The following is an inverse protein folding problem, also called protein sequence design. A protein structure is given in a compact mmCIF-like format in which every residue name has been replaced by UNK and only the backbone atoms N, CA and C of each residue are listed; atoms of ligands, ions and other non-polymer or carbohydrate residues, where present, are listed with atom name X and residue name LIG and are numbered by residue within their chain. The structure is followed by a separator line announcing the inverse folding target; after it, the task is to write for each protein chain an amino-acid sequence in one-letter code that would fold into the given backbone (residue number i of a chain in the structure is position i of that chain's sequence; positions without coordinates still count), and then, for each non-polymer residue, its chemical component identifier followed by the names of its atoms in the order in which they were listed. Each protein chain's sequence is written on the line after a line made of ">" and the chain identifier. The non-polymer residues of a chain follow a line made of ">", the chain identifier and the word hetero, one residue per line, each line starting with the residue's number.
data_IF_275106027612
#
_entry.id   IF_275106027612
#
_cell.length_a   1.000
_cell.length_b   1.000
_cell.length_c   1.000
_cell.angle_alpha   90.00
_cell.angle_beta   90.00
_cell.angle_gamma   90.00
#
_symmetry.space_group_name_H-M   'P 1'
#
loop_
_entity.id
_entity.type
_entity.pdbx_description
1 polymer ?
#
# COMPACT_ATOMS: atom_id res chain seq x y z
N UNK A 1 22.83 -26.30 5.79
CA UNK A 1 20.87 -26.63 5.31
C UNK A 1 20.32 -25.15 4.90
N UNK A 2 20.47 -24.19 3.72
CA UNK A 2 20.14 -23.25 3.82
C UNK A 2 18.69 -23.33 3.61
N UNK A 3 18.41 -21.60 4.61
CA UNK A 3 16.99 -21.52 5.11
C UNK A 3 16.82 -20.21 4.60
N UNK A 4 16.85 -19.78 3.47
CA UNK A 4 16.89 -18.85 2.28
C UNK A 4 15.00 -18.51 2.30
N UNK A 5 14.22 -18.22 2.74
CA UNK A 5 13.04 -17.74 2.79
C UNK A 5 12.94 -16.23 1.86
N UNK A 6 12.86 -16.71 0.16
CA UNK A 6 12.63 -15.81 -0.58
C UNK A 6 11.25 -14.82 -0.32
N UNK A 7 11.13 -13.25 -0.59
CA UNK A 7 10.45 -12.32 0.32
C UNK A 7 9.15 -12.94 -0.82
N UNK A 8 8.09 -13.36 0.00
CA UNK A 8 6.68 -13.40 -1.03
C UNK A 8 6.30 -12.12 -1.60
N UNK A 9 5.91 -12.22 -2.87
CA UNK A 9 5.72 -11.09 -3.30
C UNK A 9 4.06 -10.47 -3.03
N UNK A 10 3.54 -10.58 -2.12
CA UNK A 10 2.47 -10.21 -2.03
C UNK A 10 2.62 -9.49 -0.87
N UNK A 11 1.96 -7.92 -0.76
CA UNK A 11 1.89 -6.92 -0.06
C UNK A 11 0.14 -6.74 0.76
N UNK A 12 0.34 -6.32 1.39
CA UNK A 12 -1.34 -6.73 2.48
C UNK A 12 -1.60 -4.95 1.87
N UNK A 13 -2.71 -5.12 1.84
CA UNK A 13 -3.93 -3.68 1.39
C UNK A 13 -3.99 -3.19 2.48
N UNK A 14 -3.52 -1.74 2.65
CA UNK A 14 -3.97 -0.88 3.57
C UNK A 14 -5.07 -0.52 4.00
N UNK A 15 -6.18 -0.64 3.42
CA UNK A 15 -7.36 -0.28 3.29
C UNK A 15 -8.44 -1.91 3.86
N UNK A 16 -8.08 -2.66 3.60
CA UNK A 16 -8.86 -4.22 4.04
C UNK A 16 -8.08 -5.22 5.14
N UNK A 17 -6.92 -5.10 5.05
CA UNK A 17 -4.99 -6.04 5.77
C UNK A 17 -4.74 -7.34 4.74
N UNK A 18 -5.96 -7.73 4.08
CA UNK A 18 -6.05 -8.90 3.14
C UNK A 18 -3.96 -8.97 2.46
N UNK A 19 -3.63 -9.36 2.22
CA UNK A 19 -2.76 -9.76 0.97
C UNK A 19 -3.12 -9.63 -0.37
N UNK A 20 -2.07 -9.03 -1.08
CA UNK A 20 -2.44 -8.47 -2.88
C UNK A 20 -1.47 -9.33 -3.28
N UNK A 21 -1.15 -10.22 -4.38
CA UNK A 21 -0.70 -10.71 -5.25
C UNK A 21 0.46 -9.69 -6.14
N UNK A 22 1.52 -9.44 -6.94
CA UNK A 22 2.25 -8.74 -7.56
C UNK A 22 1.14 -8.46 -8.62
N UNK A 23 -0.13 -9.40 -8.96
CA UNK A 23 -0.45 -9.72 -10.32
C UNK A 23 -1.78 -8.72 -10.17
N UNK A 24 -2.43 -8.81 -9.08
CA UNK A 24 -3.10 -8.24 -8.36
C UNK A 24 -3.38 -6.71 -8.44
N UNK A 25 -1.45 -6.50 -7.71
CA UNK A 25 -1.77 -4.86 -7.93
C UNK A 25 -1.33 -4.19 -9.23
N UNK A 26 -1.04 -5.19 -10.40
CA UNK A 26 -1.30 -4.70 -11.83
C UNK A 26 -2.72 -4.03 -12.44
N UNK A 27 -4.40 -4.20 -11.46
CA UNK A 27 -5.20 -4.32 -11.90
C UNK A 27 -5.49 -3.30 -11.63
N UNK A 28 -6.34 -2.40 -13.07
CA UNK A 28 -6.83 -1.10 -12.28
C UNK A 28 -7.38 -0.92 -11.58
N UNK A 29 -8.38 -1.94 -10.46
CA UNK A 29 -8.90 -2.10 -9.31
C UNK A 29 -8.15 -1.45 -8.06
N UNK A 30 -6.76 -1.46 -8.47
CA UNK A 30 -5.79 -1.33 -6.95
C UNK A 30 -5.51 -0.23 -7.36
N UNK A 31 -5.68 0.76 -6.06
CA UNK A 31 -5.27 1.88 -5.75
C UNK A 31 -4.61 1.42 -4.64
N UNK A 32 -2.97 1.79 -4.45
CA UNK A 32 -2.13 1.54 -3.40
C UNK A 32 -2.90 2.11 -1.96
N UNK A 33 -2.75 1.63 -0.88
CA UNK A 33 -3.78 2.60 0.61
C UNK A 33 -4.95 2.64 0.10
N UNK A 34 -5.87 2.85 -1.12
CA UNK A 34 -7.17 3.11 -0.69
C UNK A 34 -7.72 1.65 -0.52
N UNK A 35 -7.78 0.36 -2.04
CA UNK A 35 -8.41 -0.14 -2.35
C UNK A 35 -7.94 -1.25 -2.98
N UNK A 36 -8.25 -2.47 -2.76
CA UNK A 36 -7.74 -3.54 -3.42
C UNK A 36 -8.65 -4.63 -4.43
N UNK A 37 -8.72 -5.64 -5.33
CA UNK A 37 -9.41 -6.36 -6.10
C UNK A 37 -10.07 -7.10 -5.11
N UNK A 38 -9.79 -7.11 -3.79
CA UNK A 38 -10.99 -8.15 -3.15
C UNK A 38 -11.65 -7.31 -1.91
N UNK A 39 -11.42 -5.81 -2.03
CA UNK A 39 -12.59 -4.86 -1.22
C UNK A 39 -12.89 -3.63 -2.25
N UNK A 40 -12.48 -3.85 -3.53
CA UNK A 40 -13.41 -2.62 -4.32
C UNK A 40 -14.66 -2.63 -4.17
N UNK A 41 -15.63 -3.62 -3.22
CA UNK A 41 -16.67 -3.80 -3.62
C UNK A 41 -17.39 -3.56 -2.23
N UNK A 42 -16.56 -3.60 -1.06
CA UNK A 42 -16.70 -3.84 0.19
C UNK A 42 -17.21 -2.07 1.16
N UNK A 43 -16.22 -1.26 0.56
CA UNK A 43 -16.19 -0.12 1.36
C UNK A 43 -17.15 1.20 0.40
N UNK A 44 -17.74 1.80 1.31
CA UNK A 44 -18.23 3.11 0.53
C UNK A 44 -17.16 4.64 -0.17
N UNK A 45 -17.62 4.90 -0.85
CA UNK A 45 -16.84 6.24 -1.25
C UNK A 45 -16.24 6.93 -0.41
N UNK A 46 -17.38 7.37 0.32
CA UNK A 46 -16.64 8.01 1.63
C UNK A 46 -15.37 7.24 2.60
N UNK A 47 -15.50 6.26 2.62
CA UNK A 47 -13.80 5.26 2.91
C UNK A 47 -13.00 5.20 2.31
N UNK A 48 -13.09 5.08 0.94
CA UNK A 48 -11.90 5.29 -0.22
C UNK A 48 -11.48 6.64 0.80
N UNK A 49 -12.43 7.72 -0.07
CA UNK A 49 -11.60 8.81 0.79
C UNK A 49 -11.02 9.25 1.52
N UNK A 50 -10.99 8.77 2.84
CA UNK A 50 -10.35 8.77 4.29
C UNK A 50 -9.48 8.06 4.29
N UNK A 51 -9.03 6.68 3.54
CA UNK A 51 -8.28 5.93 3.19
C UNK A 51 -6.80 6.44 1.72
N UNK A 52 -7.80 7.48 1.49
CA UNK A 52 -6.85 8.11 0.36
C UNK A 52 -6.13 9.40 0.81
N UNK A 53 -6.59 10.08 1.54
CA UNK A 53 -6.37 11.43 2.55
C UNK A 53 -5.20 10.70 3.25
N UNK A 54 -5.63 9.21 3.94
CA UNK A 54 -4.30 8.93 4.94
C UNK A 54 -2.86 7.96 4.08
N UNK A 55 -3.55 7.65 2.74
CA UNK A 55 -1.91 7.21 2.18
C UNK A 55 -1.47 8.43 1.49
N UNK A 56 -2.26 9.54 0.94
CA UNK A 56 -1.38 10.85 0.91
C UNK A 56 -0.55 11.42 2.30
N UNK A 57 -0.94 11.68 3.17
CA UNK A 57 -0.05 12.06 4.70
C UNK A 57 0.85 10.99 4.88
N UNK A 58 1.16 9.36 4.95
CA UNK A 58 2.16 8.64 4.61
C UNK A 58 3.13 9.07 3.53
N UNK A 59 2.82 8.95 2.90
CA UNK A 59 3.50 9.37 1.49
C UNK A 59 4.41 10.75 1.46
N UNK A 60 3.68 11.90 2.00
CA UNK A 60 4.10 13.13 2.23
C UNK A 60 5.03 12.93 3.36
N UNK A 61 5.10 12.07 4.56
CA UNK A 61 5.77 11.85 5.45
C UNK A 61 7.02 10.84 5.33
N UNK A 62 6.92 10.31 4.37
CA UNK A 62 7.86 9.32 3.38
C UNK A 62 9.21 10.42 2.83
N UNK A 63 8.26 11.37 2.07
CA UNK A 63 9.25 12.12 1.26
C UNK A 63 10.03 12.90 2.27
N UNK A 64 9.35 13.38 3.29
CA UNK A 64 10.07 14.49 4.66
C UNK A 64 11.34 13.54 5.13
N UNK A 65 11.01 12.48 5.56
CA UNK A 65 12.02 11.65 5.76
C UNK A 65 13.26 11.60 5.04
N UNK A 66 13.03 11.01 3.38
CA UNK A 66 13.82 10.83 2.79
C UNK A 66 14.95 12.10 2.40
N UNK A 67 14.05 13.34 2.47
CA UNK A 67 15.39 14.47 2.07
C UNK A 67 15.78 14.72 3.64
N UNK A 68 15.26 14.14 4.69
CA UNK A 68 15.54 14.69 6.04
C UNK A 68 17.15 13.46 5.67
N UNK A 69 16.81 12.75 5.68
CA UNK A 69 17.82 11.83 5.34
C UNK A 69 19.19 11.84 4.25
N UNK A 70 18.78 12.54 2.89
CA UNK A 70 19.54 12.85 2.24
C UNK A 70 20.40 14.63 2.66
N UNK A 71 19.58 14.81 3.68
CA UNK A 71 20.63 16.12 3.80
C UNK A 71 22.15 15.87 5.29
N UNK A 72 21.43 14.40 5.32
CA UNK A 72 22.20 14.25 6.53
C UNK A 72 24.12 13.64 5.98
N UNK A 73 23.78 12.81 4.79
CA UNK A 73 25.12 12.82 3.99
C UNK A 73 25.85 13.52 3.41
#
# INVERSE_FOLDING_TARGET
>A
MNHRLEPGEHSLCHACGLPVSAQQRELPSYIKGVQCVHCVDRFSDADRERFAMRQRQIDQRQIDQHNIDRQQA
#
